data_IF_124829104991
#
_entry.id   IF_124829104991
#
_cell.length_a   1.000
_cell.length_b   1.000
_cell.length_c   1.000
_cell.angle_alpha   90.00
_cell.angle_beta   90.00
_cell.angle_gamma   90.00
#
_symmetry.space_group_name_H-M   'P 1'
#
loop_
_entity.id
_entity.type
_entity.pdbx_description
1 polymer ?
#
# COMPACT_ATOMS: atom_id res chain seq x y z
N UNK A 1 -2.96 -1.03 30.33
CA UNK A 1 -4.16 -1.94 29.82
C UNK A 1 -3.95 -1.71 28.42
N UNK A 2 -3.05 -1.87 27.71
CA UNK A 2 -2.43 -1.58 26.42
C UNK A 2 -3.57 -1.69 25.40
N UNK A 3 -3.62 -0.86 24.49
CA UNK A 3 -4.48 -1.18 23.30
C UNK A 3 -3.79 -2.41 22.61
N UNK A 4 -4.85 -3.36 22.03
CA UNK A 4 -3.82 -4.77 21.10
C UNK A 4 -2.88 -4.23 20.45
N UNK A 5 -1.40 -4.61 20.39
CA UNK A 5 -0.72 -4.63 19.53
C UNK A 5 -1.42 -4.83 17.73
N UNK A 6 -2.19 -5.99 18.07
CA UNK A 6 -3.46 -5.93 16.35
C UNK A 6 -3.88 -4.97 16.08
N UNK A 7 -4.74 -4.19 17.27
CA UNK A 7 -5.44 -3.03 16.76
C UNK A 7 -4.89 -1.99 16.05
N UNK A 8 -3.62 -1.72 16.96
CA UNK A 8 -2.68 -0.49 16.16
C UNK A 8 -2.40 -1.21 14.74
N UNK A 9 -1.89 -2.03 14.32
CA UNK A 9 -1.24 -3.08 13.33
C UNK A 9 -2.83 -3.04 11.97
N UNK A 10 -3.83 -3.44 12.72
CA UNK A 10 -5.36 -3.03 11.93
C UNK A 10 -4.97 -1.26 11.39
N UNK A 11 -5.12 -0.42 12.28
CA UNK A 11 -5.10 0.98 12.12
C UNK A 11 -3.89 1.34 11.05
N UNK A 12 -3.01 0.63 10.72
CA UNK A 12 -2.04 1.16 10.03
C UNK A 12 -2.67 0.59 8.79
N UNK A 13 -3.53 -0.59 8.14
CA UNK A 13 -3.52 -1.39 6.95
C UNK A 13 -5.25 -0.51 6.67
N UNK A 14 -6.25 0.28 8.23
CA UNK A 14 -7.00 0.67 7.67
C UNK A 14 -6.74 2.08 7.20
N UNK A 15 -5.78 2.91 7.90
CA UNK A 15 -4.94 4.15 6.77
C UNK A 15 -4.54 3.88 5.42
N UNK A 16 -3.70 3.08 5.03
CA UNK A 16 -3.77 2.43 4.06
C UNK A 16 -4.98 1.88 2.75
N UNK A 17 -6.22 1.52 3.24
CA UNK A 17 -7.46 1.48 2.95
C UNK A 17 -8.37 3.05 2.37
N UNK A 18 -7.67 3.64 3.25
CA UNK A 18 -8.12 5.02 3.40
C UNK A 18 -7.34 6.42 2.52
N UNK A 19 -6.26 5.58 1.86
CA UNK A 19 -4.98 6.34 1.07
C UNK A 19 -4.83 7.59 1.94
N UNK A 20 -4.81 7.66 3.43
CA UNK A 20 -4.09 8.41 4.00
C UNK A 20 -2.50 8.48 4.57
N UNK A 21 -1.75 8.93 3.98
CA UNK A 21 -0.30 8.93 4.12
C UNK A 21 0.39 9.48 5.18
N UNK A 22 -0.40 10.77 5.83
CA UNK A 22 -0.11 11.12 7.14
C UNK A 22 -0.36 10.64 8.23
N UNK A 23 -1.65 9.68 8.47
CA UNK A 23 -1.52 8.48 9.77
C UNK A 23 -0.89 7.39 9.41
N UNK A 24 -0.57 7.08 8.31
CA UNK A 24 0.30 5.06 8.06
C UNK A 24 1.57 5.77 8.77
N UNK A 25 2.24 7.12 8.02
CA UNK A 25 3.80 7.30 9.03
C UNK A 25 3.77 7.21 10.19
N UNK A 26 2.77 8.30 11.06
CA UNK A 26 2.15 8.18 12.38
C UNK A 26 2.25 6.93 13.17
N UNK A 27 1.65 6.09 12.74
CA UNK A 27 1.50 4.68 12.85
C UNK A 27 2.58 3.71 12.87
N UNK A 28 3.63 4.02 11.62
CA UNK A 28 5.11 3.70 11.61
C UNK A 28 6.02 4.35 12.78
N UNK A 29 6.06 5.41 12.51
CA UNK A 29 6.56 5.95 13.88
C UNK A 29 6.37 5.84 15.11
N UNK A 30 5.13 5.20 15.43
CA UNK A 30 4.70 5.18 16.94
C UNK A 30 5.20 3.49 17.20
N UNK A 31 5.02 2.83 16.14
CA UNK A 31 5.39 1.58 16.47
C UNK A 31 6.88 1.29 16.82
N UNK A 32 8.05 1.85 16.21
CA UNK A 32 9.44 2.29 16.49
C UNK A 32 9.64 2.50 17.49
N UNK A 33 8.83 4.13 17.52
CA UNK A 33 9.71 4.94 18.88
C UNK A 33 9.02 4.71 20.14
N UNK A 34 7.71 3.65 20.38
CA UNK A 34 7.32 3.96 21.40
C UNK A 34 6.82 2.50 21.75
N UNK A 35 6.53 1.62 21.11
CA UNK A 35 6.34 0.00 21.20
C UNK A 35 7.51 -0.48 21.25
N UNK A 36 8.15 -0.48 20.25
CA UNK A 36 9.49 -1.10 20.20
C UNK A 36 8.86 -2.29 20.04
N UNK A 37 8.23 -2.69 19.80
CA UNK A 37 7.83 -4.25 19.19
C UNK A 37 8.20 -4.58 17.88
N UNK A 38 9.27 -5.82 17.83
CA UNK A 38 9.43 -6.16 16.57
C UNK A 38 7.81 -7.24 15.57
N UNK A 39 6.89 -7.60 16.22
CA UNK A 39 6.01 -8.04 15.35
C UNK A 39 4.72 -7.08 14.78
N UNK A 40 4.62 -5.90 15.54
CA UNK A 40 4.29 -4.84 15.29
C UNK A 40 4.35 -3.95 14.39
N UNK A 41 6.19 -3.53 14.30
CA UNK A 41 6.67 -3.06 13.60
C UNK A 41 6.89 -3.51 12.01
N UNK A 42 7.51 -5.02 12.04
CA UNK A 42 6.82 -5.79 10.95
C UNK A 42 5.53 -5.91 10.40
N UNK A 43 4.12 -6.11 10.93
CA UNK A 43 3.08 -5.80 10.60
C UNK A 43 3.11 -4.37 9.68
N UNK A 44 3.37 -3.13 10.21
CA UNK A 44 3.57 -1.71 10.21
C UNK A 44 4.52 -1.14 8.89
N UNK A 45 5.20 -1.78 8.83
CA UNK A 45 6.17 -2.01 7.61
C UNK A 45 5.89 -2.54 6.48
N UNK A 46 5.13 -3.95 6.64
CA UNK A 46 4.26 -4.50 5.70
C UNK A 46 3.00 -3.65 5.37
N UNK A 47 2.59 -2.69 5.66
CA UNK A 47 1.13 -1.89 5.59
C UNK A 47 2.27 -0.88 4.46
N UNK A 48 3.19 -0.13 5.31
CA UNK A 48 3.95 0.91 4.56
C UNK A 48 4.52 0.61 3.15
N UNK A 49 5.11 -0.57 2.56
CA UNK A 49 5.42 -1.32 1.26
C UNK A 49 4.38 -1.61 0.60
N UNK A 50 3.43 -2.40 0.99
CA UNK A 50 2.18 -1.98 0.32
C UNK A 50 1.15 -0.64 -0.44
N UNK A 51 1.58 0.53 0.41
CA UNK A 51 0.94 1.72 0.34
C UNK A 51 2.33 1.99 -0.49
N UNK A 52 3.07 2.29 -0.54
CA UNK A 52 4.55 2.82 -1.60
C UNK A 52 4.37 2.12 -2.87
N UNK A 53 3.98 0.97 -2.89
CA UNK A 53 4.35 -0.08 -3.98
C UNK A 53 3.51 0.03 -4.93
N UNK A 54 1.84 0.09 -4.41
CA UNK A 54 0.79 0.62 -5.00
C UNK A 54 0.78 2.26 -5.38
N UNK A 55 1.39 3.21 -4.86
CA UNK A 55 1.31 4.62 -5.40
C UNK A 55 2.00 4.57 -6.19
N UNK A 56 3.79 3.60 -6.11
CA UNK A 56 4.65 3.72 -7.50
C UNK A 56 4.24 3.07 -8.63
N UNK A 57 3.36 2.01 -8.31
CA UNK A 57 2.89 1.39 -9.53
C UNK A 57 1.77 2.50 -10.37
N UNK A 58 0.71 2.77 -9.37
CA UNK A 58 0.00 3.72 -10.12
C UNK A 58 0.61 5.06 -11.21
N UNK A 59 1.47 5.56 -10.32
CA UNK A 59 2.41 6.45 -10.63
C UNK A 59 3.01 6.43 -11.79
N UNK A 60 3.67 5.13 -12.54
CA UNK A 60 4.36 4.67 -13.45
C UNK A 60 3.25 4.52 -14.35
N UNK A 61 2.04 3.35 -14.07
CA UNK A 61 1.16 3.05 -14.94
C UNK A 61 0.48 4.16 -16.07
N UNK A 62 0.12 5.29 -14.73
CA UNK A 62 -0.83 6.02 -15.29
C UNK A 62 -0.36 7.69 -15.58
N UNK A 63 0.89 8.08 -15.14
CA UNK A 63 1.70 9.45 -15.52
C UNK A 63 2.78 8.60 -16.57
N UNK A 64 3.21 7.64 -16.01
CA UNK A 64 4.34 7.93 -17.40
C UNK A 64 3.79 6.64 -18.44
N UNK A 65 3.38 5.80 -18.47
CA UNK A 65 2.82 5.21 -19.86
C UNK A 65 1.51 5.68 -20.20
N UNK A 66 0.38 5.88 -20.19
CA UNK A 66 -0.57 6.31 -19.90
C UNK A 66 -0.55 8.00 -20.20
N UNK A 67 -0.19 8.62 -19.49
CA UNK A 67 0.30 10.16 -19.28
C UNK A 67 0.94 10.32 -20.32
N UNK A 68 2.57 10.28 -20.51
CA UNK A 68 3.03 10.49 -21.70
C UNK A 68 2.74 10.30 -22.90
N UNK A 69 1.83 8.94 -23.59
CA UNK A 69 1.31 8.61 -24.34
C UNK A 69 0.02 9.47 -25.18
N UNK A 70 -0.82 9.63 -23.88
CA UNK A 70 -2.04 11.33 -23.88
C UNK A 70 -1.61 12.45 -24.28
N UNK A 71 0.00 12.63 -24.05
CA UNK A 71 0.82 13.89 -24.32
C UNK A 71 1.39 13.79 -25.74
N UNK A 72 1.40 12.76 -26.26
CA UNK A 72 2.03 12.45 -27.42
C UNK A 72 0.81 12.64 -28.79
N UNK A 73 -0.36 12.02 -28.38
CA UNK A 73 -1.33 11.99 -28.90
C UNK A 73 -2.42 13.57 -28.95
N UNK A 74 -1.88 13.91 -27.79
CA UNK A 74 -2.98 15.63 -27.37
C UNK A 74 -2.15 16.26 -29.02
N UNK A 75 -0.53 16.30 -28.41
CA UNK A 75 0.07 17.44 -29.93
C UNK A 75 0.08 16.71 -31.38
N UNK A 76 -0.55 15.45 -31.30
CA UNK A 76 -1.06 14.89 -32.85
C UNK A 76 -2.44 14.98 -33.12
N UNK A 77 -2.92 16.00 -32.38
CA UNK A 77 -4.44 16.36 -32.67
C UNK A 77 -5.20 15.74 -32.41
N UNK A 78 -5.19 14.13 -32.19
CA UNK A 78 -5.83 13.21 -31.58
C UNK A 78 -6.57 12.54 -30.50
N UNK A 79 -7.27 13.96 -30.83
CA UNK A 79 -8.06 13.51 -28.90
C UNK A 79 -8.68 12.22 -28.48
N UNK A 80 -9.58 12.00 -29.69
CA UNK A 80 -10.27 10.34 -29.43
C UNK A 80 -9.05 9.38 -29.19
N UNK A 81 -8.01 9.15 -29.70
CA UNK A 81 -6.89 8.32 -28.82
C UNK A 81 -6.57 9.22 -27.60
N UNK A 82 -6.39 10.23 -27.40
CA UNK A 82 -6.23 10.36 -26.12
C UNK A 82 -6.78 10.32 -25.00
N UNK A 83 -8.08 10.26 -25.27
CA UNK A 83 -9.42 10.29 -23.88
C UNK A 83 -9.51 8.67 -24.08
N UNK A 84 -9.23 7.66 -25.17
CA UNK A 84 -9.12 6.25 -25.08
C UNK A 84 -8.46 6.00 -24.56
N UNK A 85 -6.65 6.35 -24.52
CA UNK A 85 -5.98 6.18 -23.27
C UNK A 85 -5.70 6.82 -21.73
N UNK A 86 -6.47 7.91 -21.62
CA UNK A 86 -7.06 8.32 -20.25
C UNK A 86 -8.01 7.13 -19.79
N UNK A 87 -8.49 6.58 -20.30
CA UNK A 87 -10.06 6.05 -19.91
C UNK A 87 -9.18 4.26 -19.56
N UNK A 88 -8.52 3.96 -20.67
CA UNK A 88 -7.55 2.91 -20.33
C UNK A 88 -6.74 2.88 -18.94
N UNK A 89 -6.22 3.63 -18.48
CA UNK A 89 -5.38 4.19 -17.08
C UNK A 89 -5.84 4.33 -16.23
N UNK A 90 -7.40 5.07 -16.12
CA UNK A 90 -8.36 4.99 -15.11
C UNK A 90 -8.93 3.69 -14.53
N UNK A 91 -9.14 2.79 -15.77
CA UNK A 91 -9.36 1.46 -15.73
C UNK A 91 -8.88 0.36 -14.63
N UNK A 92 -6.91 0.79 -15.33
CA UNK A 92 -6.23 -0.14 -14.53
C UNK A 92 -5.79 0.66 -12.91
N UNK A 93 -6.23 1.96 -12.55
CA UNK A 93 -6.05 2.44 -11.20
C UNK A 93 -6.90 1.63 -10.85
N UNK A 94 -8.65 1.52 -11.43
CA UNK A 94 -9.46 0.76 -10.30
C UNK A 94 -9.11 -0.50 -10.25
N UNK A 95 -8.93 -1.51 -11.13
CA UNK A 95 -8.13 -2.36 -10.71
C UNK A 95 -7.55 -3.14 -10.07
N UNK A 96 -6.18 -2.27 -10.34
CA UNK A 96 -5.27 -2.37 -8.66
C UNK A 96 -5.86 -1.95 -7.35
N UNK A 97 -6.42 -0.59 -7.71
CA UNK A 97 -7.09 -0.18 -6.27
C UNK A 97 -7.42 -1.13 -5.80
N UNK A 98 -8.94 -2.02 -6.28
CA UNK A 98 -9.61 -3.09 -5.83
C UNK A 98 -8.54 -4.38 -5.17
N UNK A 99 -7.43 -4.36 -6.01
CA UNK A 99 -6.50 -5.22 -5.50
C UNK A 99 -5.75 -4.65 -4.20
N UNK A 100 -5.71 -3.71 -4.24
CA UNK A 100 -5.10 -3.09 -2.70
C UNK A 100 -5.83 -3.91 -1.59
N UNK A 101 -7.21 -3.50 -1.80
CA UNK A 101 -8.08 -3.30 -0.86
C UNK A 101 -8.46 -4.61 -0.81
N UNK A 102 -7.93 -5.74 -1.47
CA UNK A 102 -8.58 -6.98 -1.19
C UNK A 102 -7.50 -7.74 -0.15
N UNK A 103 -6.34 -6.95 -0.50
CA UNK A 103 -5.04 -7.33 0.30
C UNK A 103 -5.19 -6.62 1.99
N UNK A 104 -5.85 -5.49 1.63
CA UNK A 104 -5.74 -4.82 2.93
C UNK A 104 -6.80 -5.72 3.68
N UNK A 105 -8.12 -6.12 3.63
CA UNK A 105 -8.75 -6.58 4.22
C UNK A 105 -9.09 -8.15 5.09
N UNK A 106 -7.93 -8.88 3.80
CA UNK A 106 -6.90 -9.85 4.10
C UNK A 106 -5.95 -10.16 5.00
N UNK A 107 -5.12 -9.01 5.05
CA UNK A 107 -4.19 -8.61 6.13
C UNK A 107 -5.18 -8.59 7.33
N UNK A 108 -5.82 -7.94 7.93
CA UNK A 108 -6.76 -7.19 8.85
C UNK A 108 -7.58 -8.56 9.29
N UNK A 109 -8.38 -9.30 8.47
CA UNK A 109 -8.55 -10.57 8.86
C UNK A 109 -7.72 -11.54 9.43
N UNK A 110 -6.45 -11.60 9.04
CA UNK A 110 -5.19 -12.32 9.62
C UNK A 110 -4.77 -11.64 10.89
N UNK A 111 -5.04 -10.75 10.92
CA UNK A 111 -3.89 -9.58 12.30
C UNK A 111 -5.26 -9.86 12.88
N UNK A 112 -6.52 -9.85 12.99
CA UNK A 112 -7.79 -9.86 14.13
C UNK A 112 -7.53 -11.14 14.75
N UNK A 113 -7.06 -12.14 13.76
CA UNK A 113 -6.76 -13.70 14.42
C UNK A 113 -5.30 -14.22 14.71
N UNK A 114 -4.77 -13.27 15.22
CA UNK A 114 -3.54 -12.96 16.00
C UNK A 114 -2.45 -13.52 15.13
N UNK A 115 -2.62 -13.80 13.57
CA UNK A 115 -1.86 -14.30 12.85
C UNK A 115 -0.78 -13.36 12.34
N UNK A 116 0.09 -13.29 11.96
CA UNK A 116 1.23 -12.47 10.91
C UNK A 116 0.04 -12.00 9.48
N UNK A 117 0.10 -10.49 9.05
CA UNK A 117 -0.71 -10.24 7.31
C UNK A 117 0.09 -11.28 7.10
N UNK A 118 1.16 -11.37 6.61
CA UNK A 118 1.40 -12.69 5.81
C UNK A 118 1.50 -12.34 4.32
N UNK A 119 1.32 -10.70 4.20
CA UNK A 119 1.66 -10.17 2.68
C UNK A 119 2.39 -10.98 2.01
N UNK A 120 1.87 -11.70 1.22
CA UNK A 120 3.00 -11.75 -0.36
C UNK A 120 3.94 -11.06 -0.65
N UNK A 121 5.29 -11.50 -0.82
CA UNK A 121 5.92 -9.93 -1.31
C UNK A 121 6.45 -9.24 0.08
N UNK A 122 5.75 -8.61 0.25
CA UNK A 122 5.84 -7.76 1.66
C UNK A 122 6.53 -8.00 2.78
N UNK A 123 5.78 -9.44 3.08
CA UNK A 123 6.79 -10.56 4.46
C UNK A 123 8.17 -10.55 4.16
N UNK A 124 8.24 -10.67 3.13
CA UNK A 124 10.32 -11.14 2.89
C UNK A 124 10.74 -9.69 2.67
N UNK A 125 10.41 -8.84 2.53
CA UNK A 125 10.89 -7.27 2.46
C UNK A 125 10.18 -6.71 3.95
N UNK A 126 9.67 -6.87 4.62
CA UNK A 126 9.58 -6.66 5.76
C UNK A 126 10.64 -7.39 6.59
N UNK A 127 10.80 -8.47 6.32
CA UNK A 127 11.66 -9.17 6.95
C UNK A 127 13.56 -8.58 7.40
N UNK A 128 13.77 -8.53 6.41
CA UNK A 128 14.88 -7.78 5.78
C UNK A 128 15.11 -6.37 6.78
N UNK A 129 14.13 -5.53 6.64
CA UNK A 129 14.53 -4.25 7.03
C UNK A 129 14.00 -3.88 8.61
N UNK A 130 13.56 -5.07 9.23
CA UNK A 130 13.48 -5.14 10.18
C UNK A 130 14.47 -6.21 11.33
N UNK A 131 15.57 -5.70 11.51
CA UNK A 131 16.70 -6.38 12.05
C UNK A 131 16.26 -7.09 13.51
N UNK A 132 16.02 -8.86 13.43
CA UNK A 132 15.97 -8.91 14.58
C UNK A 132 14.81 -10.01 14.82
N UNK A 133 13.82 -9.79 13.69
CA UNK A 133 12.93 -11.31 13.62
C UNK A 133 13.35 -12.72 13.16
N UNK A 134 14.15 -13.11 14.50
CA UNK A 134 13.71 -14.46 14.63
C UNK A 134 13.19 -15.02 15.29
N UNK A 135 11.99 -15.49 15.61
CA UNK A 135 10.85 -16.05 16.36
C UNK A 135 9.50 -16.39 14.90
#
# INVERSE_FOLDING_TARGET
MGISLALIAITAFVAVLLDWTVPLFLVIGYAFIVEKDTWLSQQVVQAGILHASYKLVVLVIRNWIFGSLGELFGAASAFRAQQAMYTVGSVFQTVFYIAMLALCVWAILRLSREKDAGLPLASGLAKKWVPGAVL
#
